data_IF_007342150477
#
_entry.id   IF_007342150477
#
_cell.length_a   1.000
_cell.length_b   1.000
_cell.length_c   1.000
_cell.angle_alpha   90.00
_cell.angle_beta   90.00
_cell.angle_gamma   90.00
#
_symmetry.space_group_name_H-M   'P 1'
#
loop_
_entity.id
_entity.type
_entity.pdbx_description
1 polymer ?
#
# COMPACT_ATOMS: atom_id res chain seq x y z
N UNK A 1 11.44 -2.91 -19.83
CA UNK A 1 10.53 -3.51 -19.22
C UNK A 1 11.44 -5.20 -18.99
N UNK A 2 12.08 -5.13 -18.01
CA UNK A 2 13.05 -6.90 -18.17
C UNK A 2 12.44 -7.93 -18.11
N UNK A 3 12.69 -8.90 -18.87
CA UNK A 3 11.41 -9.89 -19.31
C UNK A 3 11.10 -10.80 -17.60
N UNK A 4 11.94 -10.63 -16.69
CA UNK A 4 11.63 -11.04 -15.30
C UNK A 4 10.32 -10.44 -14.62
N UNK A 5 10.73 -8.72 -15.22
CA UNK A 5 9.61 -8.10 -14.93
C UNK A 5 8.22 -8.11 -15.49
N UNK A 6 8.11 -8.46 -16.73
CA UNK A 6 6.93 -8.65 -17.24
C UNK A 6 6.35 -10.07 -16.69
N UNK A 7 7.11 -10.73 -16.52
CA UNK A 7 6.11 -12.34 -15.71
C UNK A 7 5.73 -12.10 -14.34
N UNK A 8 6.30 -11.07 -13.68
CA UNK A 8 5.78 -10.60 -12.01
C UNK A 8 4.19 -10.07 -12.58
N UNK A 9 4.47 -9.01 -13.35
CA UNK A 9 3.53 -7.76 -13.67
C UNK A 9 2.43 -8.87 -14.25
N UNK A 10 2.59 -9.56 -15.30
CA UNK A 10 1.51 -10.59 -15.51
C UNK A 10 0.77 -11.63 -14.76
N UNK A 11 1.53 -11.83 -13.86
CA UNK A 11 1.40 -12.80 -12.72
C UNK A 11 0.20 -12.07 -11.52
N UNK A 12 0.21 -10.99 -11.02
CA UNK A 12 -0.24 -9.73 -10.67
C UNK A 12 -1.67 -9.42 -11.51
N UNK A 13 -0.98 -9.21 -12.42
CA UNK A 13 -2.36 -8.99 -13.20
C UNK A 13 -3.28 -10.22 -13.67
N UNK A 14 -2.88 -11.24 -13.69
CA UNK A 14 -3.92 -11.88 -14.32
C UNK A 14 -5.54 -12.32 -13.60
N UNK A 15 -5.35 -12.64 -12.41
CA UNK A 15 -6.31 -12.91 -11.44
C UNK A 15 -7.60 -11.55 -11.97
N UNK A 16 -7.30 -10.33 -11.63
CA UNK A 16 -8.40 -9.60 -12.14
C UNK A 16 -8.63 -9.33 -13.54
N UNK A 17 -7.69 -9.46 -14.37
CA UNK A 17 -8.65 -9.69 -15.98
C UNK A 17 -9.42 -10.80 -15.96
N UNK A 18 -8.82 -12.34 -15.10
CA UNK A 18 -9.97 -13.17 -15.60
C UNK A 18 -11.30 -12.80 -14.65
N UNK A 19 -11.05 -12.28 -13.65
CA UNK A 19 -12.57 -11.78 -12.86
C UNK A 19 -12.74 -10.76 -14.01
N UNK A 20 -12.41 -9.54 -14.32
CA UNK A 20 -13.06 -9.21 -15.23
C UNK A 20 -13.65 -9.75 -16.59
N UNK A 21 -12.91 -10.37 -16.94
CA UNK A 21 -13.67 -11.73 -18.37
C UNK A 21 -14.92 -12.45 -17.69
N UNK A 22 -14.76 -12.57 -16.82
CA UNK A 22 -15.91 -13.80 -16.28
C UNK A 22 -17.01 -13.12 -16.31
N UNK A 23 -16.98 -11.86 -15.55
CA UNK A 23 -18.01 -10.78 -14.87
C UNK A 23 -18.38 -9.79 -16.65
N UNK A 24 -17.89 -9.86 -17.25
CA UNK A 24 -18.04 -8.82 -18.58
C UNK A 24 -18.91 -10.20 -19.49
N UNK A 25 -18.33 -11.42 -19.81
CA UNK A 25 -18.75 -12.89 -19.74
C UNK A 25 -20.54 -12.87 -19.14
N UNK A 26 -20.24 -13.25 -17.90
CA UNK A 26 -21.45 -13.01 -17.71
C UNK A 26 -22.67 -12.18 -17.40
N UNK A 27 -22.22 -10.96 -17.80
CA UNK A 27 -22.90 -9.56 -18.00
C UNK A 27 -23.70 -10.12 -19.90
N UNK A 28 -22.59 -10.24 -20.46
CA UNK A 28 -23.10 -10.38 -21.96
C UNK A 28 -24.35 -11.75 -22.78
N UNK A 29 -23.32 -12.67 -21.49
CA UNK A 29 -24.78 -13.45 -21.88
C UNK A 29 -25.80 -13.71 -21.61
N UNK A 30 -25.51 -12.87 -19.74
CA UNK A 30 -27.15 -12.77 -19.25
C UNK A 30 -28.12 -11.24 -19.92
N UNK A 31 -27.10 -10.42 -20.76
CA UNK A 31 -28.10 -8.79 -20.83
C UNK A 31 -29.27 -8.97 -20.93
N UNK A 32 -30.03 -10.18 -21.89
CA UNK A 32 -31.56 -10.12 -21.97
C UNK A 32 -32.24 -10.30 -20.90
N UNK A 33 -31.77 -10.54 -19.52
CA UNK A 33 -32.72 -11.06 -18.74
C UNK A 33 -32.28 -10.36 -17.38
N UNK A 34 -31.49 -9.17 -17.59
CA UNK A 34 -31.29 -8.29 -16.27
C UNK A 34 -32.17 -7.15 -16.54
N UNK A 35 -33.09 -6.37 -15.23
CA UNK A 35 -33.52 -5.45 -15.47
C UNK A 35 -32.88 -4.14 -16.06
N UNK A 36 -33.81 -3.36 -16.18
CA UNK A 36 -32.61 -2.14 -16.66
C UNK A 36 -32.00 -1.35 -15.60
N UNK A 37 -32.86 -1.44 -14.23
CA UNK A 37 -31.57 -0.96 -12.99
C UNK A 37 -31.77 -1.67 -12.60
N UNK A 38 -30.59 -2.41 -11.79
CA UNK A 38 -30.16 -3.49 -10.96
C UNK A 38 -30.56 -2.94 -9.93
N UNK A 39 -31.21 -4.22 -8.70
CA UNK A 39 -30.74 -3.69 -7.40
C UNK A 39 -28.88 -3.71 -7.10
N UNK A 40 -28.45 -2.64 -6.34
CA UNK A 40 -27.10 -2.61 -6.30
C UNK A 40 -26.66 -2.02 -5.01
N UNK A 41 -27.73 -1.80 -4.13
CA UNK A 41 -27.42 -1.62 -2.70
C UNK A 41 -28.60 -2.59 -2.03
N UNK A 42 -28.07 -3.32 -0.74
CA UNK A 42 -28.42 -4.24 0.16
C UNK A 42 -28.03 -3.92 1.71
N UNK A 43 -29.59 -3.69 2.11
CA UNK A 43 -29.21 -3.24 3.94
C UNK A 43 -28.91 -4.84 4.58
N UNK A 44 -28.60 -4.65 5.69
CA UNK A 44 -28.12 -5.46 6.96
C UNK A 44 -29.44 -6.71 6.93
N UNK A 45 -30.63 -7.13 6.18
CA UNK A 45 -31.47 -8.27 6.02
C UNK A 45 -31.19 -8.63 4.84
N UNK A 46 -30.41 -8.09 3.72
CA UNK A 46 -29.93 -9.11 2.87
C UNK A 46 -31.16 -7.89 1.38
N UNK A 47 -32.42 -7.74 2.00
CA UNK A 47 -33.12 -6.55 0.84
C UNK A 47 -32.56 -5.50 0.03
N UNK A 48 -32.91 -5.85 -1.13
CA UNK A 48 -32.15 -4.10 -2.05
C UNK A 48 -33.18 -2.94 -1.71
N UNK A 49 -32.80 -1.50 -1.68
CA UNK A 49 -33.41 -0.21 -1.43
C UNK A 49 -32.92 0.70 -2.22
N UNK A 50 -31.47 0.21 -3.29
CA UNK A 50 -30.90 1.02 -4.02
C UNK A 50 -30.85 0.38 -5.06
N UNK A 51 -30.86 0.84 -6.31
CA UNK A 51 -30.55 0.88 -7.88
C UNK A 51 -29.97 1.46 -8.93
N UNK A 52 -29.16 0.62 -9.24
CA UNK A 52 -27.88 1.00 -10.82
C UNK A 52 -28.45 0.87 -11.69
N UNK A 53 -27.83 1.41 -13.04
CA UNK A 53 -28.20 1.43 -14.52
C UNK A 53 -27.37 0.42 -15.11
N UNK A 54 -26.81 -0.67 -16.01
CA UNK A 54 -27.00 -1.99 -16.50
C UNK A 54 -25.51 -1.65 -16.95
N UNK A 55 -25.72 -0.30 -17.59
CA UNK A 55 -23.92 0.42 -17.83
C UNK A 55 -23.16 1.17 -16.75
N UNK A 56 -23.90 1.53 -15.86
CA UNK A 56 -23.30 1.53 -14.13
C UNK A 56 -22.61 1.23 -13.89
N UNK A 57 -23.65 -0.13 -13.18
CA UNK A 57 -22.65 -1.79 -13.18
C UNK A 57 -21.82 -1.95 -13.90
N UNK A 58 -21.45 -2.03 -15.35
CA UNK A 58 -20.45 -2.71 -16.19
C UNK A 58 -18.73 -1.83 -16.10
N UNK A 59 -19.44 -0.35 -15.63
CA UNK A 59 -17.94 0.20 -15.60
C UNK A 59 -17.66 0.96 -14.27
N UNK A 60 -18.46 0.78 -13.05
CA UNK A 60 -17.91 0.43 -11.70
C UNK A 60 -17.22 -1.13 -11.84
N UNK A 61 -17.34 -2.15 -12.25
CA UNK A 61 -16.73 -3.26 -12.02
C UNK A 61 -16.03 -3.33 -12.97
N UNK A 62 -15.41 -2.81 -14.03
CA UNK A 62 -14.41 -2.67 -14.64
C UNK A 62 -13.41 -1.28 -14.23
N UNK A 63 -14.03 -0.35 -13.31
CA UNK A 63 -13.12 0.48 -12.84
C UNK A 63 -11.98 -0.39 -11.67
N UNK A 64 -13.08 -1.15 -11.05
CA UNK A 64 -12.77 -1.45 -9.59
C UNK A 64 -11.85 -2.62 -9.74
N UNK A 65 -11.97 -3.69 -10.75
CA UNK A 65 -10.76 -4.54 -11.34
C UNK A 65 -9.66 -4.16 -11.75
N UNK A 66 -9.82 -3.38 -13.11
CA UNK A 66 -8.91 -2.59 -13.83
C UNK A 66 -7.38 -2.14 -12.52
N UNK A 67 -8.25 -0.86 -11.69
CA UNK A 67 -7.34 0.14 -10.69
C UNK A 67 -6.46 -1.29 -9.87
N UNK A 68 -7.70 -2.26 -9.34
CA UNK A 68 -7.21 -3.39 -7.84
C UNK A 68 -5.78 -4.00 -9.26
N UNK A 69 -6.04 -4.09 -10.22
CA UNK A 69 -5.45 -5.11 -11.05
C UNK A 69 -3.70 -4.45 -11.36
N UNK A 70 -4.23 -3.09 -11.51
CA UNK A 70 -3.05 -1.78 -11.67
C UNK A 70 -2.14 -2.34 -10.67
N UNK A 71 -2.82 -1.69 -9.37
CA UNK A 71 -2.02 -1.82 -8.35
C UNK A 71 -1.43 -2.85 -8.04
N UNK A 72 -1.65 -3.97 -7.75
CA UNK A 72 -1.10 -5.16 -7.34
C UNK A 72 0.53 -5.51 -8.54
N UNK A 73 -0.16 -5.38 -9.65
CA UNK A 73 0.86 -5.58 -10.90
C UNK A 73 1.57 -3.91 -10.51
N UNK A 74 2.31 -2.95 -10.05
CA UNK A 74 2.89 -1.53 -9.60
C UNK A 74 3.60 -1.95 -8.80
N UNK A 75 2.79 -3.06 -7.48
CA UNK A 75 3.72 -3.79 -6.01
C UNK A 75 4.23 -4.84 -6.29
N UNK A 76 4.29 -5.49 -7.27
CA UNK A 76 4.69 -7.08 -7.78
C UNK A 76 6.00 -6.40 -8.50
N UNK A 77 6.00 -5.44 -10.03
CA UNK A 77 6.87 -5.14 -10.69
C UNK A 77 8.14 -4.45 -10.42
N UNK A 78 7.75 -3.29 -8.85
CA UNK A 78 8.09 -2.07 -7.99
C UNK A 78 9.56 -2.68 -7.44
N UNK A 79 9.79 -4.16 -7.38
CA UNK A 79 11.08 -4.65 -6.77
C UNK A 79 11.03 -4.85 -5.39
N UNK A 80 10.61 -4.13 -4.59
CA UNK A 80 10.17 -4.59 -3.27
C UNK A 80 10.38 -5.77 -2.41
N UNK A 81 9.55 -6.48 -3.21
CA UNK A 81 9.37 -7.57 -1.97
C UNK A 81 9.92 -8.90 -2.96
N UNK A 82 10.77 -9.62 -1.95
CA UNK A 82 11.68 -10.91 -2.35
C UNK A 82 11.01 -12.04 -1.99
N UNK A 83 11.60 -13.28 -2.24
CA UNK A 83 11.64 -14.44 -1.50
C UNK A 83 9.77 -14.45 -0.72
N UNK A 84 9.11 -14.81 0.02
CA UNK A 84 8.35 -15.18 1.24
C UNK A 84 7.31 -14.13 0.46
N UNK A 85 8.01 -12.34 0.91
CA UNK A 85 7.09 -11.59 1.13
C UNK A 85 6.52 -11.35 -0.43
N UNK A 86 7.73 -11.80 -1.78
CA UNK A 86 6.63 -11.48 -3.20
C UNK A 86 5.35 -12.16 -3.22
N UNK A 87 5.56 -13.86 -2.97
CA UNK A 87 4.62 -14.70 -2.99
C UNK A 87 3.39 -14.59 -2.09
N UNK A 88 3.70 -13.68 -0.94
CA UNK A 88 2.26 -13.37 -0.11
C UNK A 88 1.82 -12.02 -0.82
N UNK A 89 2.61 -10.62 -1.18
CA UNK A 89 1.52 -9.99 -2.24
C UNK A 89 1.43 -10.81 -3.66
N UNK A 90 1.51 -11.53 -4.05
CA UNK A 90 1.15 -12.89 -5.57
C UNK A 90 -0.34 -12.99 -4.68
N UNK A 91 -0.17 -13.88 -3.75
CA UNK A 91 -1.53 -14.52 -3.52
C UNK A 91 -2.33 -13.57 -2.74
N UNK A 92 -1.99 -12.47 -2.14
CA UNK A 92 -3.45 -11.41 -1.60
C UNK A 92 -3.78 -11.07 -2.86
N UNK A 93 -3.13 -10.58 -3.95
CA UNK A 93 -3.96 -10.14 -5.03
C UNK A 93 -5.04 -11.05 -5.95
N UNK A 94 -4.19 -12.34 -5.55
CA UNK A 94 -5.62 -13.69 -6.06
C UNK A 94 -6.65 -13.49 -5.08
N UNK A 95 -6.29 -13.55 -3.99
CA UNK A 95 -7.56 -13.71 -3.21
C UNK A 95 -8.32 -12.36 -3.31
N UNK A 96 -8.14 -10.92 -3.29
CA UNK A 96 -8.84 -9.91 -3.61
C UNK A 96 -9.62 -9.83 -4.74
N UNK A 97 -8.65 -10.66 -5.83
CA UNK A 97 -9.76 -10.82 -7.28
C UNK A 97 -10.64 -11.99 -7.11
N UNK A 98 -10.11 -12.96 -6.36
CA UNK A 98 -11.78 -13.84 -6.49
C UNK A 98 -12.79 -13.19 -5.27
N UNK A 99 -12.26 -12.78 -4.27
CA UNK A 99 -13.64 -12.18 -3.57
C UNK A 99 -14.14 -11.39 -4.69
N UNK A 100 -13.76 -9.87 -4.70
CA UNK A 100 -14.44 -9.11 -5.65
C UNK A 100 -15.13 -9.84 -7.12
N UNK A 101 -14.66 -10.46 -7.72
CA UNK A 101 -14.79 -11.53 -8.56
C UNK A 101 -15.88 -11.99 -8.24
N UNK A 102 -16.42 -12.72 -7.13
CA UNK A 102 -17.45 -13.87 -6.42
C UNK A 102 -18.50 -12.45 -6.63
N UNK A 103 -18.15 -11.89 -5.52
CA UNK A 103 -19.44 -11.16 -5.23
C UNK A 103 -19.94 -9.97 -6.42
N UNK A 104 -19.06 -9.36 -7.12
CA UNK A 104 -19.71 -8.66 -8.61
C UNK A 104 -20.26 -9.93 -9.44
N UNK A 105 -19.95 -11.00 -9.70
CA UNK A 105 -20.82 -12.06 -10.39
C UNK A 105 -22.46 -12.20 -9.26
N UNK A 106 -22.23 -12.48 -8.35
CA UNK A 106 -22.96 -12.84 -7.60
C UNK A 106 -24.61 -11.48 -7.51
N UNK A 107 -24.12 -10.40 -7.11
CA UNK A 107 -24.48 -9.42 -7.32
C UNK A 107 -25.53 -9.18 -8.75
N UNK A 108 -24.74 -9.20 -9.97
CA UNK A 108 -25.35 -9.64 -11.18
C UNK A 108 -26.44 -11.14 -11.15
N UNK A 109 -26.12 -11.82 -10.72
CA UNK A 109 -26.27 -13.08 -10.91
C UNK A 109 -27.97 -13.00 -10.25
N UNK A 110 -28.24 -12.61 -8.62
CA UNK A 110 -29.60 -12.36 -8.29
C UNK A 110 -30.26 -11.43 -8.70
N UNK A 111 -30.08 -10.53 -9.77
CA UNK A 111 -30.52 -9.99 -10.16
C UNK A 111 -31.31 -10.49 -11.72
N UNK A 112 -30.63 -11.63 -12.22
CA UNK A 112 -31.36 -12.03 -13.13
C UNK A 112 -32.62 -12.75 -13.32
N UNK A 113 -33.31 -12.42 -13.96
CA UNK A 113 -34.83 -12.85 -14.41
C UNK A 113 -35.74 -12.27 -13.15
N UNK A 114 -35.00 -11.35 -12.42
CA UNK A 114 -35.66 -10.70 -11.44
C UNK A 114 -37.01 -9.66 -11.95
N UNK A 115 -38.33 -9.99 -11.17
CA UNK A 115 -39.83 -8.72 -11.51
C UNK A 115 -39.21 -7.75 -11.87
N UNK A 116 -39.72 -6.58 -12.51
CA UNK A 116 -39.70 -5.31 -12.92
C UNK A 116 -40.85 -4.52 -12.66
N UNK A 117 -40.60 -3.45 -12.28
CA UNK A 117 -41.63 -2.37 -12.13
C UNK A 117 -41.57 -1.86 -13.06
N UNK A 118 -42.81 -0.31 -13.43
CA UNK A 118 -43.19 0.46 -13.93
C UNK A 118 -41.79 1.11 -14.95
N UNK A 119 -40.81 1.74 -14.07
CA UNK A 119 -39.86 2.12 -14.38
C UNK A 119 -38.27 1.45 -14.49
N UNK A 120 -38.47 -0.31 -14.71
CA UNK A 120 -37.66 -1.06 -15.11
C UNK A 120 -36.40 -1.37 -14.01
N UNK A 121 -36.76 -1.33 -12.87
CA UNK A 121 -36.64 -1.54 -11.78
C UNK A 121 -36.91 -3.03 -11.58
N UNK A 122 -35.40 -3.91 -10.34
CA UNK A 122 -35.24 -4.84 -10.51
C UNK A 122 -36.64 -5.00 -9.13
N UNK A 123 -37.18 -6.15 -8.64
CA UNK A 123 -38.27 -5.92 -7.46
C UNK A 123 -38.02 -7.34 -6.88
N UNK A 124 -38.14 -7.42 -5.52
CA UNK A 124 -37.62 -8.60 -5.02
C UNK A 124 -36.86 -9.08 -4.71
N UNK A 125 -35.21 -8.55 -5.22
CA UNK A 125 -34.20 -9.11 -5.00
C UNK A 125 -33.99 -9.01 -3.37
N UNK A 126 -33.27 -9.93 -3.32
CA UNK A 126 -32.19 -9.92 -2.22
C UNK A 126 -30.93 -10.76 -2.26
N UNK A 127 -29.84 -9.99 -1.15
CA UNK A 127 -28.46 -10.72 -1.12
C UNK A 127 -28.31 -11.52 0.23
N UNK A 128 -28.38 -12.96 -0.01
CA UNK A 128 -28.39 -14.11 1.36
C UNK A 128 -27.04 -13.72 1.93
N UNK A 129 -26.92 -13.50 2.84
CA UNK A 129 -25.26 -12.56 3.38
C UNK A 129 -24.62 -14.19 3.49
N UNK A 130 -24.69 -15.31 3.10
CA UNK A 130 -24.50 -16.70 3.29
C UNK A 130 -23.21 -16.59 2.08
N UNK A 131 -23.27 -15.62 1.33
CA UNK A 131 -22.48 -15.08 -0.11
C UNK A 131 -20.96 -14.42 0.26
N UNK A 132 -20.98 -13.42 1.69
CA UNK A 132 -19.90 -13.12 2.06
C UNK A 132 -18.89 -14.29 2.20
N UNK A 133 -19.64 -15.24 3.00
CA UNK A 133 -19.12 -16.62 3.36
C UNK A 133 -17.87 -17.28 2.42
N UNK A 134 -19.33 -16.97 1.36
CA UNK A 134 -18.84 -18.19 0.04
C UNK A 134 -17.82 -17.15 -0.19
N UNK A 135 -17.71 -15.88 -0.68
CA UNK A 135 -16.84 -14.67 -1.34
C UNK A 135 -15.76 -14.53 -0.57
N UNK A 136 -15.43 -14.89 0.34
CA UNK A 136 -14.22 -15.23 1.75
C UNK A 136 -13.93 -16.52 1.27
N UNK A 137 -14.40 -17.59 0.92
CA UNK A 137 -13.91 -19.09 0.52
C UNK A 137 -13.33 -18.49 -0.66
N UNK A 138 -14.05 -18.49 -1.76
CA UNK A 138 -13.28 -17.80 -3.39
C UNK A 138 -12.17 -17.31 -2.84
N UNK A 139 -11.92 -16.13 -2.13
CA UNK A 139 -10.67 -15.14 -1.96
C UNK A 139 -9.56 -16.40 -1.70
N UNK A 140 -9.94 -17.19 -0.14
CA UNK A 140 -8.83 -18.30 0.34
C UNK A 140 -8.68 -19.00 -0.78
N UNK A 141 -9.63 -19.52 -1.34
CA UNK A 141 -8.88 -20.86 -3.40
C UNK A 141 -7.84 -19.85 -3.57
N UNK A 142 -8.38 -18.83 -3.94
CA UNK A 142 -7.50 -18.18 -5.28
C UNK A 142 -6.25 -17.55 -4.36
N UNK A 143 -6.24 -17.24 -3.07
CA UNK A 143 -4.59 -17.38 -2.40
C UNK A 143 -4.37 -18.37 -2.31
N UNK A 144 -4.31 -19.51 -2.19
CA UNK A 144 -3.92 -20.87 -2.42
C UNK A 144 -3.57 -21.17 -3.85
N UNK A 145 -4.26 -20.72 -4.64
CA UNK A 145 -3.71 -20.53 -6.00
C UNK A 145 -2.74 -19.98 -6.24
N UNK A 146 -2.65 -18.52 -6.33
CA UNK A 146 -1.86 -17.47 -5.85
C UNK A 146 -0.39 -17.95 -5.02
N UNK A 147 -0.62 -18.28 -3.75
CA UNK A 147 1.00 -19.30 -3.59
C UNK A 147 1.76 -20.33 -4.17
N UNK A 148 0.51 -20.91 -5.03
CA UNK A 148 0.83 -22.42 -5.85
C UNK A 148 1.69 -21.64 -6.83
N UNK A 149 0.85 -20.81 -7.69
CA UNK A 149 1.35 -20.42 -9.04
C UNK A 149 3.25 -19.48 -8.93
N UNK A 150 3.07 -18.45 -7.50
CA UNK A 150 4.50 -18.06 -7.07
C UNK A 150 5.23 -18.89 -6.81
N UNK A 151 4.52 -19.69 -6.79
CA UNK A 151 6.28 -21.27 -6.28
C UNK A 151 6.19 -21.95 -7.28
N UNK A 152 5.48 -21.89 -8.48
CA UNK A 152 6.20 -22.56 -9.61
C UNK A 152 6.91 -21.70 -10.17
N UNK A 153 7.03 -20.06 -10.11
CA UNK A 153 8.04 -19.39 -10.80
C UNK A 153 9.18 -18.96 -10.67
N UNK A 154 10.06 -18.92 -11.01
CA UNK A 154 11.58 -18.45 -10.61
C UNK A 154 11.05 -17.34 -9.25
N UNK A 155 11.86 -17.64 -8.61
CA UNK A 155 11.68 -16.23 -7.01
C UNK A 155 13.33 -15.18 -7.15
N UNK A 156 13.03 -14.02 -7.45
CA UNK A 156 14.26 -13.52 -7.72
C UNK A 156 14.82 -13.82 -6.34
N UNK A 157 16.00 -14.32 -6.53
CA UNK A 157 17.06 -15.14 -5.25
C UNK A 157 17.46 -13.48 -4.51
N UNK A 158 17.01 -13.68 -3.13
CA UNK A 158 17.67 -12.67 -2.19
C UNK A 158 19.17 -12.62 -3.11
N UNK A 159 20.05 -11.01 -3.17
CA UNK A 159 21.36 -11.02 -3.48
C UNK A 159 21.76 -12.20 -2.20
N UNK A 160 22.73 -13.05 -2.52
CA UNK A 160 22.94 -13.80 -1.31
C UNK A 160 24.35 -12.37 -0.45
N UNK A 161 23.91 -12.38 0.93
CA UNK A 161 24.73 -10.99 1.29
C UNK A 161 25.84 -11.62 1.35
N UNK A 162 26.82 -10.90 0.48
CA UNK A 162 28.23 -11.21 0.80
C UNK A 162 27.90 -9.99 1.86
N UNK A 163 28.14 -10.36 3.01
CA UNK A 163 28.39 -9.75 4.00
C UNK A 163 30.33 -9.79 3.49
N UNK A 164 30.56 -8.12 3.40
CA UNK A 164 32.18 -8.34 3.16
C UNK A 164 32.61 -8.48 4.80
N UNK A 165 32.93 -9.61 4.71
CA UNK A 165 34.17 -10.00 6.01
C UNK A 165 35.00 -9.12 6.12
N UNK A 166 34.21 -8.03 6.61
CA UNK A 166 34.75 -6.28 7.39
C UNK A 166 34.60 -6.29 8.94
N UNK A 167 35.37 -6.52 9.72
CA UNK A 167 35.05 -6.34 10.73
C UNK A 167 34.45 -4.97 11.01
N UNK A 168 33.56 -4.52 11.24
CA UNK A 168 33.22 -3.32 10.89
C UNK A 168 31.87 -3.24 11.94
N UNK A 169 32.63 -3.51 13.43
CA UNK A 169 32.30 -2.60 14.60
C UNK A 169 31.29 -1.62 14.44
N UNK A 170 29.91 -1.28 15.31
CA UNK A 170 28.63 -0.25 15.21
C UNK A 170 29.78 1.30 15.43
N UNK A 171 29.93 2.00 14.71
CA UNK A 171 31.36 3.22 14.83
C UNK A 171 30.25 4.44 14.76
N UNK A 172 29.70 5.06 15.51
CA UNK A 172 29.62 6.47 15.34
C UNK A 172 30.94 7.26 14.91
N UNK A 173 29.92 7.98 13.86
CA UNK A 173 31.12 8.82 13.23
C UNK A 173 31.29 9.11 11.91
N UNK A 174 31.30 8.29 11.13
CA UNK A 174 31.41 7.73 9.65
C UNK A 174 30.94 8.79 8.77
N UNK A 175 31.63 9.10 7.80
CA UNK A 175 31.98 9.83 6.84
C UNK A 175 31.70 9.65 5.72
N UNK A 176 31.10 9.99 4.72
CA UNK A 176 31.78 9.39 3.14
C UNK A 176 32.43 11.26 2.71
N UNK A 177 33.37 10.35 2.13
CA UNK A 177 34.32 11.60 1.15
C UNK A 177 33.41 12.01 -0.11
N UNK A 178 33.67 13.55 0.44
CA UNK A 178 32.83 14.18 -0.78
C UNK A 178 34.51 14.87 -2.01
N UNK A 179 34.24 15.11 -2.72
CA UNK A 179 35.51 16.16 -3.45
C UNK A 179 35.06 17.87 -3.20
N UNK A 180 35.64 18.25 -2.98
CA UNK A 180 35.92 19.97 -3.07
C UNK A 180 34.72 20.17 -4.21
N UNK A 181 33.49 21.03 -3.60
CA UNK A 181 32.26 21.34 -4.26
C UNK A 181 31.43 20.63 -4.66
N UNK A 182 31.89 19.10 -4.38
CA UNK A 182 30.67 18.47 -4.69
C UNK A 182 29.14 18.38 -3.86
N UNK A 183 27.94 18.22 -4.73
CA UNK A 183 26.52 18.20 -4.29
C UNK A 183 26.26 16.92 -3.95
N UNK A 184 26.09 16.15 -3.18
CA UNK A 184 25.57 14.75 -2.69
C UNK A 184 24.17 15.16 -2.10
N UNK A 185 23.49 14.14 -1.86
CA UNK A 185 21.90 14.42 -1.61
C UNK A 185 21.96 12.64 -1.67
N UNK A 186 21.26 12.11 -0.29
CA UNK A 186 20.59 11.01 -0.09
C UNK A 186 19.50 10.96 -0.06
N UNK A 187 18.49 9.83 -0.60
CA UNK A 187 16.61 9.81 -0.48
C UNK A 187 16.35 8.50 -0.46
N UNK A 188 15.42 7.80 0.46
CA UNK A 188 15.32 6.63 0.77
C UNK A 188 13.54 6.97 1.40
N UNK A 189 12.63 5.70 1.31
CA UNK A 189 11.28 5.82 1.67
C UNK A 189 11.59 5.25 3.08
N UNK A 190 10.91 6.04 4.10
CA UNK A 190 10.64 5.21 5.54
C UNK A 190 9.43 4.67 5.43
N UNK A 191 8.39 4.41 4.67
CA UNK A 191 7.41 3.56 4.18
C UNK A 191 7.32 2.44 4.56
N UNK A 192 6.42 1.79 5.61
CA UNK A 192 6.34 0.53 6.05
C UNK A 192 5.30 -0.17 4.55
N UNK A 193 6.15 -1.17 4.24
CA UNK A 193 5.23 -1.93 3.27
C UNK A 193 3.90 -2.69 3.82
N UNK A 194 3.55 -2.75 4.69
CA UNK A 194 1.66 -3.25 5.13
C UNK A 194 1.09 -2.16 5.28
N UNK A 195 1.56 -0.74 4.72
CA UNK A 195 0.33 0.23 5.21
C UNK A 195 0.24 0.60 3.60
N UNK A 196 0.67 0.41 2.65
CA UNK A 196 0.16 0.10 0.87
C UNK A 196 -1.04 -0.69 1.19
N UNK A 197 -0.84 -2.04 1.08
CA UNK A 197 -1.84 -2.77 1.15
C UNK A 197 -3.17 -2.83 2.32
N UNK A 198 -2.81 -2.36 3.52
CA UNK A 198 -3.98 -1.61 4.51
C UNK A 198 -5.09 -0.20 3.75
N UNK A 199 -4.21 0.92 3.60
CA UNK A 199 -4.61 2.10 2.83
C UNK A 199 -5.73 0.93 1.55
N UNK A 200 -5.51 0.25 0.96
CA UNK A 200 -6.18 -0.20 -0.04
C UNK A 200 -7.47 -1.30 0.65
N UNK A 201 -7.30 -2.35 1.10
CA UNK A 201 -8.14 -2.99 2.00
C UNK A 201 -9.58 -2.39 2.52
N UNK A 202 -8.91 -1.09 3.47
CA UNK A 202 -9.49 -0.15 3.65
C UNK A 202 -10.36 0.85 2.65
N UNK A 203 -10.05 0.80 1.60
CA UNK A 203 -10.98 2.10 0.45
C UNK A 203 -11.55 0.69 -0.02
N UNK A 204 -11.41 -0.49 -0.97
CA UNK A 204 -12.08 -1.27 -1.08
C UNK A 204 -13.30 -1.91 -0.24
N UNK A 205 -13.02 -1.96 1.21
CA UNK A 205 -13.94 -1.79 1.85
C UNK A 205 -15.13 -1.08 2.10
N UNK A 206 -14.35 -0.04 1.98
CA UNK A 206 -15.28 1.84 1.50
C UNK A 206 -16.26 1.36 0.29
N UNK A 207 -15.72 0.78 -0.73
CA UNK A 207 -16.63 0.91 -2.22
C UNK A 207 -17.32 -0.48 -1.83
N UNK A 208 -16.94 -1.66 -0.74
CA UNK A 208 -18.00 -2.83 -0.42
C UNK A 208 -19.84 -2.06 0.61
N UNK A 209 -18.85 -1.27 1.11
CA UNK A 209 -19.68 -0.40 2.20
C UNK A 209 -20.92 0.39 0.70
N UNK A 210 -20.48 0.92 0.31
CA UNK A 210 -21.13 2.10 -0.79
C UNK A 210 -22.06 1.08 -1.26
N UNK A 211 -21.84 -0.61 -1.40
CA UNK A 211 -23.38 -1.38 -2.18
C UNK A 211 -23.87 -2.29 -0.83
N UNK A 212 -23.41 -2.18 0.84
CA UNK A 212 -24.00 -2.52 1.74
C UNK A 212 -24.44 -1.84 2.95
N UNK A 213 -23.99 -0.78 3.22
CA UNK A 213 -24.02 0.37 4.02
C UNK A 213 -24.73 1.73 3.64
N UNK A 214 -24.72 2.08 1.96
CA UNK A 214 -24.67 3.37 2.08
C UNK A 214 -23.57 4.02 1.82
N UNK A 215 -23.58 5.33 1.22
CA UNK A 215 -22.63 6.78 1.12
C UNK A 215 -22.37 6.43 1.92
N UNK A 216 -22.95 6.96 3.51
CA UNK A 216 -22.77 7.05 4.23
C UNK A 216 -21.55 6.37 5.25
N UNK A 217 -21.92 5.09 5.36
CA UNK A 217 -21.00 4.61 5.59
C UNK A 217 -19.53 3.95 4.74
N UNK A 218 -19.71 3.98 3.56
CA UNK A 218 -18.81 4.33 2.21
C UNK A 218 -17.82 5.39 2.70
N UNK A 219 -18.25 6.56 2.27
CA UNK A 219 -17.42 7.35 2.45
C UNK A 219 -16.23 7.70 3.46
N UNK A 220 -16.42 7.15 4.67
CA UNK A 220 -15.21 7.47 5.92
C UNK A 220 -14.49 6.41 5.65
N UNK A 221 -15.07 4.96 5.16
CA UNK A 221 -13.78 4.19 4.79
C UNK A 221 -12.98 4.33 3.79
N UNK A 222 -13.80 4.75 2.82
CA UNK A 222 -12.78 5.83 1.27
C UNK A 222 -11.98 6.30 2.19
N UNK A 223 -12.44 7.73 2.78
CA UNK A 223 -11.75 8.65 3.26
C UNK A 223 -10.53 8.41 3.96
N UNK A 224 -10.55 7.33 5.01
CA UNK A 224 -9.63 6.68 5.71
C UNK A 224 -9.01 5.86 5.02
N UNK A 225 -8.94 5.08 3.77
CA UNK A 225 -8.46 4.58 3.14
C UNK A 225 -7.48 5.51 2.35
N UNK A 226 -8.33 6.55 1.52
CA UNK A 226 -6.77 7.45 0.92
C UNK A 226 -6.23 7.91 1.74
N UNK A 227 -6.39 8.46 3.13
CA UNK A 227 -5.53 9.15 3.93
C UNK A 227 -4.34 7.75 4.38
N UNK A 228 -5.04 6.38 4.47
CA UNK A 228 -3.56 5.97 4.87
C UNK A 228 -2.68 5.71 3.73
N UNK A 229 -3.42 5.70 2.31
CA UNK A 229 -2.61 5.83 1.08
C UNK A 229 -1.36 7.13 0.66
N UNK A 230 -2.39 8.41 1.39
CA UNK A 230 -1.17 9.42 1.05
C UNK A 230 0.11 9.43 2.34
N UNK A 231 -0.18 8.49 3.48
CA UNK A 231 0.83 9.00 4.30
C UNK A 231 1.60 6.98 4.23
N UNK A 232 1.51 6.35 3.03
CA UNK A 232 1.76 4.93 3.28
C UNK A 232 3.44 5.40 2.71
N UNK A 233 3.95 6.06 2.28
CA UNK A 233 5.46 6.45 1.34
C UNK A 233 5.95 7.40 1.86
N UNK A 234 6.62 8.00 3.09
CA UNK A 234 7.05 8.99 3.45
C UNK A 234 8.54 8.96 2.80
N UNK A 235 9.55 10.16 2.38
CA UNK A 235 10.19 9.71 1.70
C UNK A 235 11.28 10.73 2.70
N UNK A 236 12.92 10.17 3.16
CA UNK A 236 13.51 11.12 4.19
C UNK A 236 14.29 11.10 2.44
N UNK A 237 15.12 12.62 2.86
CA UNK A 237 16.07 13.45 2.28
C UNK A 237 17.15 13.89 3.12
N UNK A 238 18.13 13.89 3.17
CA UNK A 238 18.97 14.18 3.66
C UNK A 238 20.33 15.17 2.21
N UNK A 239 20.31 16.36 2.66
CA UNK A 239 21.25 16.96 1.94
C UNK A 239 21.73 18.46 2.87
N UNK A 240 22.47 19.35 1.67
CA UNK A 240 23.12 20.19 2.49
C UNK A 240 22.36 21.64 3.33
N UNK A 241 20.51 21.15 3.30
CA UNK A 241 19.30 21.28 3.88
C UNK A 241 19.59 20.73 5.73
N UNK A 242 19.81 19.62 5.69
CA UNK A 242 19.84 18.97 6.45
C UNK A 242 19.13 17.82 6.20
N UNK A 243 18.31 17.24 7.39
CA UNK A 243 17.09 16.26 7.52
C UNK A 243 15.44 16.22 7.06
N UNK A 244 15.33 16.14 5.93
CA UNK A 244 13.71 16.20 5.49
C UNK A 244 12.66 14.98 5.34
N UNK A 245 11.98 14.92 6.33
CA UNK A 245 11.18 14.07 6.19
C UNK A 245 9.68 14.77 5.27
N UNK A 246 8.99 14.00 4.28
CA UNK A 246 8.08 14.34 3.41
C UNK A 246 7.48 13.12 2.94
N UNK A 247 6.01 13.32 2.90
CA UNK A 247 4.98 12.51 2.25
C UNK A 247 5.15 12.41 0.83
N UNK A 248 3.95 11.96 0.10
CA UNK A 248 3.71 12.20 -1.29
C UNK A 248 2.83 13.77 -1.68
N UNK A 249 2.41 14.10 -0.70
CA UNK A 249 1.71 15.65 -0.16
C UNK A 249 2.66 16.47 -0.09
N UNK A 250 2.52 17.50 -0.47
CA UNK A 250 3.23 18.74 -0.06
C UNK A 250 3.46 18.70 1.44
N UNK A 251 2.46 18.44 2.19
CA UNK A 251 2.26 18.80 3.68
C UNK A 251 1.66 17.25 4.02
N UNK A 252 2.25 16.52 5.43
CA UNK A 252 2.52 17.24 6.22
C UNK A 252 4.59 16.74 6.18
N UNK A 253 5.36 17.53 6.54
CA UNK A 253 6.79 17.89 6.06
C UNK A 253 7.43 18.42 7.15
N UNK A 254 8.00 17.36 7.71
CA UNK A 254 9.08 17.64 8.96
C UNK A 254 10.52 17.87 8.66
N UNK A 255 11.23 18.99 8.54
CA UNK A 255 12.39 19.29 8.14
C UNK A 255 13.26 19.82 9.70
N UNK A 256 14.50 19.26 9.68
CA UNK A 256 15.58 19.76 10.77
C UNK A 256 16.42 20.13 10.14
N UNK A 257 16.97 21.69 10.39
CA UNK A 257 17.78 22.12 9.38
C UNK A 257 19.43 21.81 10.25
N UNK A 258 20.39 21.72 9.45
CA UNK A 258 21.84 21.41 9.38
C UNK A 258 22.47 22.34 10.50
N UNK A 259 21.91 23.61 10.76
CA UNK A 259 22.75 23.99 11.80
C UNK A 259 21.93 23.61 12.97
N UNK A 260 21.00 22.70 13.04
CA UNK A 260 20.92 22.55 14.26
C UNK A 260 21.29 21.03 14.62
N UNK A 261 22.23 20.43 13.98
CA UNK A 261 22.54 18.82 13.92
C UNK A 261 23.91 19.05 14.16
N UNK A 262 24.67 18.52 15.57
CA UNK A 262 25.59 18.11 15.92
C UNK A 262 26.53 17.45 15.66
N UNK A 263 25.83 15.80 15.63
CA UNK A 263 26.15 14.38 14.83
C UNK A 263 24.80 13.73 14.31
N UNK A 264 25.46 12.83 13.50
CA UNK A 264 24.15 11.73 13.34
C UNK A 264 24.70 10.34 13.34
N UNK A 265 24.22 9.60 13.70
CA UNK A 265 23.97 7.71 14.04
C UNK A 265 22.92 7.07 13.68
N UNK A 266 23.51 5.80 12.94
CA UNK A 266 22.64 4.79 12.53
C UNK A 266 22.28 3.95 13.59
N UNK A 267 21.00 3.49 14.44
CA UNK A 267 20.72 2.32 15.15
C UNK A 267 19.74 2.19 15.01
N UNK A 268 19.56 0.65 15.49
CA UNK A 268 17.59 0.17 15.46
C UNK A 268 17.21 1.01 16.28
N UNK A 269 16.07 1.48 15.97
CA UNK A 269 14.98 1.78 16.56
C UNK A 269 13.63 1.03 16.77
N UNK A 270 13.14 1.06 18.78
CA UNK A 270 11.87 0.56 18.61
C UNK A 270 10.98 1.54 19.07
N UNK A 271 10.38 1.88 18.38
CA UNK A 271 8.92 3.08 18.67
C UNK A 271 8.14 3.06 19.56
N UNK A 272 7.64 1.66 20.00
CA UNK A 272 6.83 1.22 20.83
C UNK A 272 7.61 1.03 22.24
N UNK A 273 8.48 0.94 22.16
CA UNK A 273 10.03 0.86 23.74
C UNK A 273 9.83 2.90 23.63
N UNK A 274 10.53 3.16 22.86
CA UNK A 274 11.40 4.32 22.81
C UNK A 274 11.00 5.57 22.80
N UNK A 275 9.60 5.63 22.25
CA UNK A 275 8.68 6.92 22.11
C UNK A 275 7.68 6.61 22.33
N UNK A 276 7.00 5.47 22.80
CA UNK A 276 5.29 5.39 22.79
C UNK A 276 4.56 4.85 21.44
N UNK A 277 5.23 4.64 20.90
CA UNK A 277 4.44 4.03 19.44
C UNK A 277 5.02 5.03 18.08
N UNK A 278 4.27 4.16 16.92
CA UNK A 278 4.20 4.80 15.83
C UNK A 278 3.69 6.25 15.05
N UNK A 279 4.15 7.31 14.17
CA UNK A 279 4.16 8.17 14.08
C UNK A 279 4.95 9.25 14.49
N UNK A 280 4.79 10.50 14.26
CA UNK A 280 5.38 11.54 14.62
C UNK A 280 5.64 11.83 16.56
N UNK A 281 6.19 11.77 16.89
CA UNK A 281 6.33 11.82 18.23
C UNK A 281 7.16 12.94 19.33
N UNK A 282 6.53 13.88 19.95
CA UNK A 282 7.49 14.75 20.72
C UNK A 282 7.41 13.98 22.83
N UNK A 283 8.89 13.96 22.62
CA UNK A 283 9.01 13.64 24.16
C UNK A 283 9.28 14.52 24.52
N UNK A 284 9.82 14.81 26.12
CA UNK A 284 10.78 15.56 26.46
C UNK A 284 12.45 15.03 26.07
N UNK A 285 12.92 16.34 25.43
CA UNK A 285 14.94 15.60 24.84
C UNK A 285 14.78 15.12 23.50
N UNK A 286 12.94 14.22 23.13
CA UNK A 286 13.78 13.30 21.55
C UNK A 286 12.25 13.35 20.89
N UNK A 287 12.36 14.30 19.68
CA UNK A 287 11.56 14.09 18.72
C UNK A 287 11.78 13.03 17.37
N UNK A 288 11.16 12.38 16.80
CA UNK A 288 10.67 12.02 15.75
C UNK A 288 10.07 11.36 15.09
N UNK A 289 10.18 10.84 14.16
CA UNK A 289 9.22 10.36 12.62
C UNK A 289 9.40 8.18 12.70
N UNK A 290 8.94 7.80 13.36
CA UNK A 290 8.42 6.48 13.20
C UNK A 290 7.45 5.50 12.22
N UNK A 291 7.83 4.82 11.38
CA UNK A 291 6.73 4.65 10.34
C UNK A 291 6.87 2.98 10.67
N UNK A 292 7.96 2.36 10.97
CA UNK A 292 8.31 1.07 11.19
C UNK A 292 9.37 1.25 12.09
N UNK A 293 9.31 -0.40 12.89
CA UNK A 293 10.82 -0.12 13.80
C UNK A 293 11.83 -1.28 12.63
N UNK A 294 13.07 -0.60 13.37
CA UNK A 294 14.16 -1.46 13.35
C UNK A 294 15.11 -0.39 12.54
N UNK A 295 16.19 -0.17 11.80
CA UNK A 295 17.23 0.69 11.67
C UNK A 295 16.44 2.16 11.48
N UNK A 296 17.58 3.49 11.80
CA UNK A 296 17.16 4.96 11.32
C UNK A 296 17.90 5.99 11.98
N UNK A 297 18.16 6.97 11.58
CA UNK A 297 18.76 8.05 11.27
C UNK A 297 18.50 8.55 12.73
N UNK A 298 19.40 8.92 13.80
CA UNK A 298 19.41 9.81 15.19
C UNK A 298 20.71 10.52 14.81
N UNK A 299 19.76 12.11 14.83
CA UNK A 299 20.14 13.18 15.03
C UNK A 299 20.45 13.63 16.15
N UNK A 300 21.62 13.90 16.45
CA UNK A 300 21.63 14.90 18.30
C UNK A 300 21.24 16.19 17.27
N UNK A 301 20.61 16.98 18.01
CA UNK A 301 20.34 18.60 18.21
C UNK A 301 20.99 19.36 18.89
N UNK A 302 21.41 20.66 18.27
CA UNK A 302 21.48 21.77 19.31
C UNK A 302 21.31 21.73 20.66
N UNK A 303 21.88 21.90 22.13
CA UNK A 303 21.21 21.94 23.04
C UNK A 303 20.47 20.44 24.02
N UNK A 304 21.47 19.26 22.75
CA UNK A 304 20.89 17.85 23.60
C UNK A 304 19.87 17.37 23.34
N UNK A 305 19.41 17.68 22.53
CA UNK A 305 17.67 16.79 22.27
C UNK A 305 17.54 15.89 20.66
N UNK A 306 17.28 14.75 20.80
CA UNK A 306 17.57 13.86 19.60
C UNK A 306 16.04 13.96 18.92
N UNK A 307 16.69 13.68 17.34
CA UNK A 307 15.64 13.85 16.58
C UNK A 307 15.95 12.37 15.85
N UNK A 308 14.78 11.42 15.56
CA UNK A 308 14.82 10.37 15.14
C UNK A 308 13.92 9.94 14.00
N UNK A 309 14.47 9.42 13.12
CA UNK A 309 14.06 8.85 11.46
C UNK A 309 13.92 7.70 11.80
N UNK A 310 12.96 6.52 11.37
CA UNK A 310 13.01 5.59 11.09
C UNK A 310 13.17 5.05 9.36
N UNK A 311 14.15 4.50 8.77
CA UNK A 311 14.25 4.47 7.22
C UNK A 311 16.09 3.36 6.86
N UNK A 312 15.61 3.02 5.64
CA UNK A 312 16.30 2.10 5.41
C UNK A 312 17.65 2.34 4.74
N UNK A 313 18.90 1.40 5.20
CA UNK A 313 20.21 2.85 4.97
C UNK A 313 20.75 3.74 5.52
N UNK A 314 20.26 3.89 6.64
CA UNK A 314 20.23 4.50 7.74
C UNK A 314 22.05 4.98 7.94
N UNK A 315 22.98 4.07 7.66
CA UNK A 315 24.50 3.70 7.66
C UNK A 315 24.84 5.24 6.97
N UNK A 316 24.25 4.75 5.74
CA UNK A 316 24.67 6.26 4.76
C UNK A 316 23.99 7.25 4.61
N UNK A 317 22.79 7.71 5.11
CA UNK A 317 22.38 8.87 5.14
C UNK A 317 22.81 9.48 6.46
N UNK A 318 23.01 8.54 7.88
CA UNK A 318 23.89 9.35 8.79
C UNK A 318 25.58 9.62 8.70
N UNK A 319 26.25 8.83 7.85
CA UNK A 319 27.55 9.29 7.16
C UNK A 319 27.37 10.16 6.25
N UNK A 320 26.62 10.61 5.35
CA UNK A 320 26.65 11.89 4.69
C UNK A 320 26.22 12.76 5.24
N UNK A 321 25.06 13.25 6.02
CA UNK A 321 24.97 14.27 7.51
C UNK A 321 25.85 14.56 8.04
N UNK A 322 26.80 13.87 8.66
CA UNK A 322 28.60 13.91 9.62
C UNK A 322 29.05 14.34 8.31
N UNK A 323 29.10 14.32 7.08
CA UNK A 323 29.90 14.82 6.24
C UNK A 323 29.42 16.69 5.93
N UNK A 324 28.60 16.77 6.04
CA UNK A 324 27.77 17.82 5.26
C UNK A 324 28.00 19.03 6.77
N UNK A 325 27.64 18.35 7.73
CA UNK A 325 28.12 19.53 9.22
C UNK A 325 29.59 19.47 8.88
N UNK A 326 30.60 18.92 8.85
CA UNK A 326 31.97 19.20 8.75
C UNK A 326 32.60 19.90 7.73
N UNK A 327 31.75 19.98 6.75
CA UNK A 327 31.85 20.83 5.66
C UNK A 327 31.80 22.53 6.10
N UNK A 328 30.42 22.28 6.91
CA UNK A 328 29.60 23.90 7.26
C UNK A 328 30.95 24.21 8.11
N UNK A 329 31.60 23.04 9.24
CA UNK A 329 32.62 23.63 10.20
C UNK A 329 33.37 24.67 9.53
N UNK A 330 34.10 23.62 8.44
CA UNK A 330 35.12 24.61 7.75
C UNK A 330 35.01 25.87 7.01
N UNK A 331 33.72 25.77 6.41
CA UNK A 331 33.09 27.25 5.58
C UNK A 331 32.76 28.17 6.41
N UNK A 332 33.29 28.02 7.94
CA UNK A 332 32.88 29.14 8.59
C UNK A 332 33.72 29.53 9.73
#
# INVERSE_FOLDING_TARGET
MNRKNAGRAALAALPFLLALAVDLILFATRRDRLPAQLASHFVGNGRADDHAGRTEYVVVTTVLLISMGALWTLMAAGGKFRGRAHRGVIASGWAVAGFLGYVMAVVLLINVDAAVDARGRAQDVSFPLWHLAAALGAGALAFGLGLLLAALLPVPEEPAGEVPDGDGGAGGGERITLATGEVAGWARSAGAWWLTPVAFVTCAAGVALLFTAGWTAAIPALLFGLLLAAFARPYVTVDRRGITVSGMLPWPRVRVPLDRIETAVSRDINPLAEYGGWGYRIRPGRTGVMIRSGEGIVARLAGGRDFAVTVDDSATGAALLNTLIDQRRTDH
#
